data_IF_751702250037
#
_entry.id   IF_751702250037
#
_cell.length_a   1.000
_cell.length_b   1.000
_cell.length_c   1.000
_cell.angle_alpha   90.00
_cell.angle_beta   90.00
_cell.angle_gamma   90.00
#
_symmetry.space_group_name_H-M   'P 1'
#
loop_
_entity.id
_entity.type
_entity.pdbx_description
1 polymer ?
#
# COMPACT_ATOMS: atom_id res chain seq x y z
N UNK A 1 11.27 -15.91 10.42
CA UNK A 1 11.26 -15.85 9.52
C UNK A 1 10.74 -14.58 8.32
N UNK A 2 9.73 -14.58 8.83
CA UNK A 2 8.71 -13.44 7.78
C UNK A 2 9.20 -12.14 8.49
N UNK A 3 9.24 -11.83 9.67
CA UNK A 3 9.86 -10.53 10.14
C UNK A 3 11.22 -9.91 9.47
N UNK A 4 12.31 -10.25 9.15
CA UNK A 4 13.32 -10.26 8.18
C UNK A 4 13.16 -10.11 6.91
N UNK A 5 12.43 -10.57 6.10
CA UNK A 5 12.13 -10.45 4.90
C UNK A 5 11.59 -9.13 4.71
N UNK A 6 11.00 -8.96 5.55
CA UNK A 6 9.68 -7.68 5.09
C UNK A 6 10.78 -6.69 5.38
N UNK A 7 11.95 -6.37 6.13
CA UNK A 7 12.75 -4.91 5.94
C UNK A 7 14.19 -5.25 5.22
N UNK A 8 14.26 -6.07 4.14
CA UNK A 8 14.67 -6.07 3.45
C UNK A 8 14.64 -5.22 2.27
N UNK A 9 15.72 -4.32 1.85
CA UNK A 9 15.32 -3.35 0.86
C UNK A 9 14.87 -3.57 -0.66
N UNK A 10 13.89 -3.12 -1.03
CA UNK A 10 13.27 -3.50 -2.21
C UNK A 10 13.46 -3.91 -3.28
N UNK A 11 15.11 -3.45 -3.38
CA UNK A 11 16.24 -3.83 -4.37
C UNK A 11 17.32 -4.83 -4.12
N UNK A 12 17.01 -5.39 -3.09
CA UNK A 12 17.56 -6.78 -2.69
C UNK A 12 17.91 -7.79 -3.49
N UNK A 13 19.49 -9.07 -3.53
CA UNK A 13 18.72 -9.80 -4.22
C UNK A 13 18.79 -11.12 -3.53
N UNK A 14 18.18 -11.12 -2.40
CA UNK A 14 17.75 -12.06 -1.78
C UNK A 14 15.85 -12.02 -1.53
N UNK A 15 15.54 -10.99 -1.39
CA UNK A 15 14.13 -10.32 -2.35
C UNK A 15 13.94 -10.60 -3.61
N UNK A 16 14.73 -10.50 -4.27
CA UNK A 16 14.57 -10.76 -5.98
C UNK A 16 14.14 -12.23 -6.08
N UNK A 17 15.41 -13.45 -5.76
CA UNK A 17 15.87 -14.35 -5.57
C UNK A 17 14.20 -15.51 -5.05
N UNK A 18 13.65 -14.73 -3.94
CA UNK A 18 12.56 -15.24 -3.16
C UNK A 18 11.25 -14.69 -4.35
N UNK A 19 11.60 -13.60 -4.90
CA UNK A 19 10.16 -13.59 -5.76
C UNK A 19 9.94 -13.99 -7.04
N UNK A 20 11.22 -14.58 -7.67
CA UNK A 20 11.50 -15.04 -8.69
C UNK A 20 11.59 -16.94 -8.61
N UNK A 21 11.74 -17.17 -6.88
CA UNK A 21 11.16 -18.91 -6.79
C UNK A 21 10.06 -19.01 -6.33
N UNK A 22 8.78 -18.04 -6.51
CA UNK A 22 7.12 -18.30 -6.60
C UNK A 22 6.58 -19.02 -7.09
N UNK A 23 6.24 -19.66 -7.56
CA UNK A 23 5.01 -20.88 -8.98
C UNK A 23 4.39 -19.77 -9.62
N UNK A 24 3.93 -19.60 -10.81
CA UNK A 24 2.79 -18.64 -11.79
C UNK A 24 1.61 -18.86 -11.27
N UNK A 25 1.18 -20.30 -10.84
CA UNK A 25 -0.13 -20.42 -10.23
C UNK A 25 -0.74 -19.65 -9.10
N UNK A 26 0.12 -19.39 -8.24
CA UNK A 26 0.12 -18.73 -6.98
C UNK A 26 0.46 -17.36 -7.32
N UNK A 27 1.07 -16.82 -8.27
CA UNK A 27 1.79 -15.76 -8.39
C UNK A 27 0.20 -15.05 -9.17
N UNK A 28 -0.71 -15.75 -9.92
CA UNK A 28 -1.81 -15.24 -10.75
C UNK A 28 -2.82 -15.43 -9.49
N UNK A 29 -3.35 -15.98 -8.46
CA UNK A 29 -3.73 -15.93 -7.92
C UNK A 29 -3.47 -14.84 -6.39
N UNK A 30 -2.27 -14.66 -6.58
CA UNK A 30 -1.98 -13.28 -5.80
C UNK A 30 -2.13 -11.75 -6.67
N UNK A 31 -2.16 -12.30 -7.79
CA UNK A 31 -2.55 -10.68 -8.40
C UNK A 31 -4.19 -10.54 -8.42
N UNK A 32 -4.86 -11.32 -8.48
CA UNK A 32 -6.56 -11.08 -7.88
C UNK A 32 -6.91 -10.16 -7.08
N UNK A 33 -6.08 -10.69 -5.79
CA UNK A 33 -6.14 -10.22 -4.59
C UNK A 33 -5.23 -8.81 -4.16
N UNK A 34 -4.43 -8.54 -5.16
CA UNK A 34 -3.57 -7.63 -4.77
C UNK A 34 -3.95 -6.21 -4.42
N UNK A 35 -2.91 -5.83 -3.33
CA UNK A 35 -3.00 -4.64 -2.75
C UNK A 35 -1.97 -3.79 -2.81
N UNK A 36 -1.52 -2.96 -3.99
CA UNK A 36 -0.28 -2.43 -4.58
C UNK A 36 0.37 -1.41 -2.91
N UNK A 37 -0.60 -1.11 -2.05
CA UNK A 37 -0.32 -0.22 -1.09
C UNK A 37 0.16 -0.97 0.12
N UNK A 38 0.12 -2.45 -0.14
CA UNK A 38 0.87 -3.28 1.17
C UNK A 38 2.14 -3.53 0.37
N UNK A 39 2.46 -3.84 -0.95
CA UNK A 39 3.41 -4.23 -1.21
C UNK A 39 4.65 -3.72 -1.41
N UNK A 40 5.67 -3.92 -1.44
CA UNK A 40 6.99 -3.62 -0.99
C UNK A 40 7.26 -2.94 -2.77
N UNK A 41 7.37 -1.86 -2.95
CA UNK A 41 8.05 -0.89 -4.43
C UNK A 41 9.27 -0.91 -4.48
N UNK A 42 9.96 -1.38 -5.73
CA UNK A 42 10.99 -0.59 -6.03
C UNK A 42 11.05 1.07 -6.33
N UNK A 43 12.39 1.31 -6.10
CA UNK A 43 12.39 3.15 -6.91
C UNK A 43 11.90 2.60 -7.99
N UNK A 44 11.73 2.08 -9.02
CA UNK A 44 11.65 2.46 -10.72
C UNK A 44 10.30 2.19 -10.27
N UNK A 45 9.22 1.14 -9.82
CA UNK A 45 8.02 1.08 -9.36
C UNK A 45 7.23 2.51 -8.95
N UNK A 46 7.89 2.93 -7.81
CA UNK A 46 7.62 4.09 -7.27
C UNK A 46 7.76 5.40 -8.44
N UNK A 47 8.80 5.40 -9.30
CA UNK A 47 8.87 6.44 -10.34
C UNK A 47 7.72 6.17 -11.90
N UNK A 48 7.12 4.89 -11.68
CA UNK A 48 6.66 4.86 -12.63
C UNK A 48 5.22 5.18 -12.60
N UNK A 49 5.19 4.65 -11.25
CA UNK A 49 3.65 5.30 -10.85
C UNK A 49 3.51 6.39 -10.27
N UNK A 50 4.45 7.63 -10.17
CA UNK A 50 4.25 8.55 -10.20
C UNK A 50 3.97 9.56 -11.49
N UNK A 51 4.88 9.25 -12.63
CA UNK A 51 4.78 9.71 -13.94
C UNK A 51 3.81 8.84 -14.79
N UNK A 52 2.67 7.78 -14.10
CA UNK A 52 1.76 7.47 -14.51
C UNK A 52 0.02 8.51 -14.10
N UNK A 53 0.90 9.24 -12.54
CA UNK A 53 -0.06 9.96 -12.20
C UNK A 53 -0.41 11.50 -12.54
N UNK A 54 1.17 11.72 -13.05
CA UNK A 54 1.18 13.10 -13.54
C UNK A 54 0.84 13.14 -14.88
N UNK A 55 0.97 12.02 -16.04
CA UNK A 55 0.36 12.04 -17.09
C UNK A 55 -1.29 11.91 -16.83
N UNK A 56 -1.90 11.66 -16.00
CA UNK A 56 -3.42 11.47 -15.87
C UNK A 56 -3.86 13.10 -15.69
N UNK A 57 -3.10 13.56 -14.41
CA UNK A 57 -2.91 15.00 -14.15
C UNK A 57 -2.95 15.77 -15.26
N UNK A 58 -2.23 15.76 -16.09
CA UNK A 58 -1.85 16.13 -17.39
C UNK A 58 -3.30 16.33 -18.50
N UNK A 59 -3.64 15.31 -18.71
CA UNK A 59 -4.60 14.92 -19.08
C UNK A 59 -5.72 15.45 -18.66
N UNK A 60 -6.04 15.35 -17.74
CA UNK A 60 -7.55 16.23 -17.11
C UNK A 60 -7.48 17.39 -17.03
N UNK A 61 -6.12 18.65 -16.95
CA UNK A 61 -6.19 19.91 -17.32
C UNK A 61 -6.26 19.82 -18.54
N UNK A 62 -5.66 19.54 -19.80
CA UNK A 62 -6.15 19.26 -21.02
C UNK A 62 -7.59 19.62 -21.44
N UNK A 63 -8.58 18.32 -20.57
CA UNK A 63 -9.62 18.04 -20.98
C UNK A 63 -9.98 19.08 -20.34
N UNK A 64 -10.42 19.76 -19.29
CA UNK A 64 -10.56 21.07 -18.31
C UNK A 64 -10.60 22.59 -19.43
N UNK A 65 -9.50 22.65 -19.89
CA UNK A 65 -8.88 23.37 -21.19
C UNK A 65 -9.95 23.52 -22.07
N UNK A 66 -10.18 22.17 -22.51
CA UNK A 66 -10.77 21.73 -23.82
C UNK A 66 -12.70 22.63 -23.77
N UNK A 67 -13.20 22.85 -22.17
CA UNK A 67 -14.32 22.64 -21.89
C UNK A 67 -15.17 21.61 -21.41
N UNK A 68 -14.58 20.43 -21.19
CA UNK A 68 -15.14 19.21 -20.81
C UNK A 68 -15.11 19.19 -19.17
N UNK A 69 -15.83 18.47 -18.61
CA UNK A 69 -15.59 18.09 -16.99
C UNK A 69 -14.59 16.83 -17.24
N UNK A 70 -13.35 16.93 -16.85
CA UNK A 70 -12.14 16.12 -16.43
C UNK A 70 -13.12 14.99 -15.71
N UNK A 71 -12.30 13.37 -15.03
CA UNK A 71 -12.86 12.84 -14.85
C UNK A 71 -12.30 12.77 -13.30
N UNK A 72 -12.45 12.66 -12.05
CA UNK A 72 -12.15 12.34 -10.61
C UNK A 72 -11.13 12.02 -11.03
N UNK A 73 -9.94 12.53 -10.26
CA UNK A 73 -8.38 12.00 -9.96
C UNK A 73 -8.27 11.38 -8.92
N UNK A 74 -7.93 9.86 -8.88
CA UNK A 74 -7.65 9.14 -7.77
C UNK A 74 -6.08 9.06 -7.89
N UNK A 75 -5.31 8.95 -7.08
CA UNK A 75 -4.26 8.42 -7.06
C UNK A 75 -3.92 7.04 -7.20
N UNK A 76 -2.57 6.27 -7.64
CA UNK A 76 -2.71 5.34 -7.64
C UNK A 76 -2.34 4.68 -6.34
N UNK A 77 -3.00 3.66 -5.52
CA UNK A 77 -3.07 3.25 -4.22
C UNK A 77 -1.06 2.51 -4.12
N UNK A 78 -0.16 3.33 -2.75
CA UNK A 78 1.14 3.36 -3.02
C UNK A 78 1.74 2.74 -1.61
N UNK A 79 2.85 2.09 -1.44
CA UNK A 79 2.83 1.42 -0.40
C UNK A 79 3.25 2.20 1.00
N UNK A 80 2.41 2.21 1.95
CA UNK A 80 2.22 3.41 3.37
C UNK A 80 1.31 3.94 2.97
N UNK A 81 1.01 4.50 1.70
CA UNK A 81 -0.26 5.38 1.74
C UNK A 81 -1.72 4.89 1.49
N UNK A 82 -2.37 3.93 2.51
CA UNK A 82 -3.49 3.48 1.86
C UNK A 82 -4.44 4.41 1.47
N UNK A 83 -4.73 3.75 0.74
CA UNK A 83 -6.53 4.88 -0.34
C UNK A 83 -7.48 5.04 0.94
N UNK A 84 -8.14 6.20 0.40
CA UNK A 84 -8.93 6.72 1.78
C UNK A 84 -9.88 5.99 2.00
N UNK A 85 -10.62 4.34 1.45
CA UNK A 85 -11.48 3.66 1.54
C UNK A 85 -11.01 2.75 2.71
N UNK A 86 -9.46 2.47 3.31
CA UNK A 86 -8.94 1.47 3.78
C UNK A 86 -9.31 1.58 5.19
N UNK A 87 -10.19 0.97 5.86
CA UNK A 87 -10.67 0.63 7.06
C UNK A 87 -9.43 1.38 7.92
N UNK A 88 -9.20 1.90 8.61
CA UNK A 88 -8.16 2.35 9.79
C UNK A 88 -8.19 1.38 10.73
N UNK A 89 -6.86 0.32 10.84
CA UNK A 89 -6.90 -0.55 11.95
C UNK A 89 -6.89 0.13 12.87
N UNK A 90 -7.92 0.09 13.69
CA UNK A 90 -8.07 0.55 14.87
C UNK A 90 -6.89 -0.68 16.08
N UNK A 91 -6.05 -0.55 16.64
CA UNK A 91 -5.58 -0.75 17.91
C UNK A 91 -6.29 -1.53 18.75
N UNK A 92 -6.44 -2.66 18.99
CA UNK A 92 -7.14 -3.39 19.98
C UNK A 92 -7.23 -2.86 21.72
N UNK A 93 -8.11 -3.44 22.38
CA UNK A 93 -8.24 -2.83 23.24
C UNK A 93 -6.91 -3.18 24.75
N UNK A 94 -6.68 -4.09 23.65
CA UNK A 94 -4.86 -5.45 24.92
C UNK A 94 -3.85 -4.12 24.16
N UNK A 95 -3.95 -4.12 22.61
CA UNK A 95 -3.10 -3.36 22.52
C UNK A 95 -2.74 -1.88 22.87
N UNK A 96 -3.65 -1.45 22.89
CA UNK A 96 -3.87 0.23 23.47
C UNK A 96 -3.46 0.46 25.24
N UNK A 97 -3.96 -0.86 25.92
CA UNK A 97 -3.43 -0.58 27.11
C UNK A 97 -2.03 -1.30 27.24
N UNK A 98 -1.24 -1.59 26.59
CA UNK A 98 0.38 -2.31 26.62
C UNK A 98 1.01 -0.36 26.30
N UNK A 99 0.37 0.33 25.54
CA UNK A 99 0.91 1.64 25.21
C UNK A 99 0.45 2.77 26.21
N UNK A 100 -0.56 3.11 26.71
CA UNK A 100 -1.35 3.98 27.11
C UNK A 100 -1.21 3.55 28.94
N UNK A 101 -0.24 3.90 29.78
CA UNK A 101 -0.47 4.14 31.57
C UNK A 101 -1.35 3.97 31.94
N UNK A 102 -2.48 4.80 31.52
CA UNK A 102 -4.01 5.19 32.41
C UNK A 102 -4.74 3.48 32.17
N UNK A 103 -4.58 2.77 30.87
CA UNK A 103 -5.85 2.00 30.44
C UNK A 103 -5.26 0.48 31.35
N UNK A 104 -4.32 0.35 32.11
CA UNK A 104 -3.38 -0.64 32.33
C UNK A 104 -4.92 -1.40 33.86
N UNK A 105 -4.75 -0.27 34.17
CA UNK A 105 -5.58 -0.46 35.38
C UNK A 105 -7.06 -0.86 35.72
N UNK A 106 -8.01 -0.59 34.05
CA UNK A 106 -9.15 -0.40 34.22
C UNK A 106 -9.94 -1.99 34.14
N UNK A 107 -11.17 -2.33 34.77
CA UNK A 107 -11.43 -3.87 34.74
C UNK A 107 -11.81 -4.07 33.17
N UNK A 108 -11.72 -5.58 32.56
CA UNK A 108 -12.17 -5.58 31.67
C UNK A 108 -13.55 -5.53 31.70
N UNK A 109 -14.35 -5.23 31.06
CA UNK A 109 -16.09 -5.26 31.08
C UNK A 109 -16.00 -6.52 30.19
N UNK A 110 -16.99 -7.05 30.64
CA UNK A 110 -17.52 -8.42 29.95
C UNK A 110 -18.39 -8.45 28.64
#
# INVERSE_FOLDING_TARGET
MRIWIEQLPPESATKTAMRNAVPDDVMAQASADYRPDKAAWSRLEILLVELKDEVRLSRNVAVAAAGGTPPDFTPTPRPGVPPASAAKRRMSDEQRRALDPRLRTQPKEA
#
